data_IF_991653262173
#
_entry.id   IF_991653262173
#
_cell.length_a   1.000
_cell.length_b   1.000
_cell.length_c   1.000
_cell.angle_alpha   90.00
_cell.angle_beta   90.00
_cell.angle_gamma   90.00
#
_symmetry.space_group_name_H-M   'P 1'
#
loop_
_entity.id
_entity.type
_entity.pdbx_description
1 polymer ?
#
# COMPACT_ATOMS: atom_id res chain seq x y z
N UNK A 1 -56.79 -14.10 -17.62
CA UNK A 1 -55.25 -13.59 -17.66
C UNK A 1 -54.72 -12.45 -17.63
N UNK A 2 -53.62 -11.74 -16.74
CA UNK A 2 -52.78 -10.84 -17.13
C UNK A 2 -52.09 -11.09 -17.75
N UNK A 3 -51.87 -9.99 -18.96
CA UNK A 3 -50.73 -10.73 -20.15
C UNK A 3 -49.34 -9.68 -19.63
N UNK A 4 -48.03 -10.78 -19.24
CA UNK A 4 -47.07 -10.05 -18.42
C UNK A 4 -46.32 -9.26 -20.05
N UNK A 5 -46.23 -8.30 -19.98
CA UNK A 5 -45.47 -7.59 -21.04
C UNK A 5 -44.41 -7.60 -21.26
N UNK A 6 -43.54 -8.35 -21.76
CA UNK A 6 -42.10 -8.63 -21.87
C UNK A 6 -41.50 -7.14 -22.42
N UNK A 7 -40.05 -6.92 -22.24
CA UNK A 7 -39.15 -5.70 -22.73
C UNK A 7 -38.81 -6.64 -24.54
N UNK A 8 -39.52 -5.17 -24.76
CA UNK A 8 -39.14 -5.19 -26.39
C UNK A 8 -37.74 -5.29 -27.00
N UNK A 9 -37.37 -5.70 -28.23
CA UNK A 9 -35.59 -5.88 -28.50
C UNK A 9 -34.83 -4.64 -28.31
N UNK A 10 -35.79 -3.27 -29.03
CA UNK A 10 -35.40 -1.94 -29.05
C UNK A 10 -35.08 -1.56 -28.03
N UNK A 11 -36.10 -1.31 -26.91
CA UNK A 11 -36.12 -0.85 -25.40
C UNK A 11 -34.42 -1.40 -24.96
N UNK A 12 -34.17 -2.90 -25.15
CA UNK A 12 -33.30 -3.67 -24.62
C UNK A 12 -31.65 -2.66 -25.28
N UNK A 13 -31.65 -2.76 -26.20
CA UNK A 13 -30.74 -1.99 -27.30
C UNK A 13 -30.51 -0.91 -27.28
N UNK A 14 -31.55 -0.12 -26.88
CA UNK A 14 -31.32 1.26 -26.58
C UNK A 14 -30.71 1.15 -24.92
N UNK A 15 -31.12 0.54 -24.15
CA UNK A 15 -31.01 0.54 -22.53
C UNK A 15 -28.92 0.02 -22.47
N UNK A 16 -28.48 -0.55 -23.36
CA UNK A 16 -27.55 -1.11 -23.57
C UNK A 16 -26.18 0.15 -24.05
N UNK A 17 -26.61 0.56 -24.79
CA UNK A 17 -26.36 1.66 -25.62
C UNK A 17 -25.93 2.69 -24.22
N UNK A 18 -27.08 3.35 -23.32
CA UNK A 18 -27.12 4.48 -22.31
C UNK A 18 -25.97 3.51 -21.32
N UNK A 19 -26.18 2.63 -20.92
CA UNK A 19 -25.17 2.05 -20.21
C UNK A 19 -23.86 1.91 -20.68
N UNK A 20 -23.59 1.25 -22.10
CA UNK A 20 -22.22 1.46 -22.69
C UNK A 20 -21.61 3.25 -22.49
N UNK A 21 -22.18 4.18 -22.98
CA UNK A 21 -21.77 6.05 -22.65
C UNK A 21 -21.48 5.98 -21.47
N UNK A 22 -22.45 5.67 -20.42
CA UNK A 22 -22.12 5.44 -18.74
C UNK A 22 -21.20 4.99 -18.41
N UNK A 23 -20.80 3.94 -18.76
CA UNK A 23 -19.63 3.04 -18.18
C UNK A 23 -18.40 3.39 -18.92
N UNK A 24 -18.22 4.30 -20.03
CA UNK A 24 -16.84 4.51 -20.82
C UNK A 24 -16.44 5.97 -19.90
N UNK A 25 -17.26 6.69 -19.37
CA UNK A 25 -16.88 7.35 -18.37
C UNK A 25 -16.44 7.10 -16.96
N UNK A 26 -17.15 6.02 -16.56
CA UNK A 26 -17.13 5.85 -14.91
C UNK A 26 -15.73 4.69 -14.56
N UNK A 27 -15.87 3.82 -15.90
CA UNK A 27 -14.70 2.69 -15.75
C UNK A 27 -13.52 3.08 -15.56
N UNK A 28 -13.01 4.33 -16.42
CA UNK A 28 -11.18 5.11 -16.04
C UNK A 28 -11.53 4.95 -14.71
N UNK A 29 -12.18 5.93 -13.74
CA UNK A 29 -11.99 6.41 -12.65
C UNK A 29 -12.14 5.07 -11.64
N UNK A 30 -13.08 4.20 -11.81
CA UNK A 30 -13.29 3.11 -10.82
C UNK A 30 -11.53 2.70 -10.48
N UNK A 31 -11.19 2.05 -11.94
CA UNK A 31 -9.57 1.33 -12.04
C UNK A 31 -8.51 2.37 -11.42
N UNK A 32 -8.60 3.97 -11.75
CA UNK A 32 -7.83 4.56 -10.98
C UNK A 32 -7.97 4.65 -9.71
N UNK A 33 -9.31 4.70 -8.48
CA UNK A 33 -9.24 4.33 -7.52
C UNK A 33 -8.88 3.04 -7.13
N UNK A 34 -9.01 2.09 -7.61
CA UNK A 34 -8.74 0.46 -7.44
C UNK A 34 -7.00 0.71 -7.09
N UNK A 35 -6.50 1.34 -8.39
CA UNK A 35 -5.29 1.14 -8.49
C UNK A 35 -4.53 2.12 -7.18
N UNK A 36 -4.90 3.04 -7.05
CA UNK A 36 -4.55 4.37 -5.81
C UNK A 36 -4.63 3.53 -4.40
N UNK A 37 -6.03 2.98 -4.16
CA UNK A 37 -5.81 2.20 -3.15
C UNK A 37 -5.14 0.67 -2.58
N UNK A 38 -4.87 0.42 -3.78
CA UNK A 38 -3.70 -0.47 -3.93
C UNK A 38 -2.43 -0.15 -3.48
N UNK A 39 -2.09 0.74 -4.16
CA UNK A 39 -1.06 1.53 -3.95
C UNK A 39 -1.15 1.99 -2.54
N UNK A 40 -1.80 2.54 -1.91
CA UNK A 40 -1.74 2.89 -0.78
C UNK A 40 -1.97 1.78 0.46
N UNK A 41 -2.39 0.63 -0.01
CA UNK A 41 -2.20 -0.21 1.20
C UNK A 41 -0.92 -1.34 1.15
N UNK A 42 -0.43 -1.10 0.00
CA UNK A 42 1.09 -1.31 -0.64
C UNK A 42 2.24 -0.78 0.10
N UNK A 43 1.70 0.34 0.30
CA UNK A 43 2.39 1.57 0.75
C UNK A 43 2.68 1.30 2.64
N UNK A 44 1.54 1.60 2.68
CA UNK A 44 1.11 1.71 4.53
C UNK A 44 1.80 0.11 4.98
N UNK A 45 1.43 -0.85 4.14
CA UNK A 45 2.26 -2.52 4.84
C UNK A 45 3.61 -2.14 4.91
N UNK A 46 3.90 -1.74 4.28
CA UNK A 46 5.56 -1.29 3.26
C UNK A 46 5.88 -0.49 4.85
N UNK A 47 5.39 0.60 5.01
CA UNK A 47 5.67 1.44 6.35
C UNK A 47 5.55 0.63 7.74
N UNK A 48 4.35 0.35 8.72
CA UNK A 48 4.17 -0.75 8.64
C UNK A 48 5.50 -1.78 9.47
N UNK A 49 5.96 -2.27 8.16
CA UNK A 49 6.62 -3.32 8.69
C UNK A 49 8.45 -2.60 8.80
N UNK A 50 8.67 -1.56 8.17
CA UNK A 50 10.19 -0.77 8.54
C UNK A 50 9.48 -0.34 9.92
N UNK A 51 8.39 0.48 10.59
CA UNK A 51 8.24 0.97 11.53
C UNK A 51 8.38 -0.36 12.89
N UNK A 52 8.00 -2.30 12.37
CA UNK A 52 8.52 -2.85 13.19
C UNK A 52 10.02 -3.11 13.15
N UNK A 53 10.23 -2.99 12.43
CA UNK A 53 12.07 -3.44 12.24
C UNK A 53 12.62 -2.31 12.68
N UNK A 54 12.29 -0.93 13.06
CA UNK A 54 12.76 0.21 13.43
C UNK A 54 13.21 -0.20 15.16
N UNK A 55 11.53 -0.25 15.27
CA UNK A 55 11.16 -0.91 16.85
C UNK A 55 12.36 -1.93 17.71
N UNK A 56 11.88 -3.24 17.19
CA UNK A 56 13.16 -4.12 17.03
C UNK A 56 14.63 -3.90 16.77
N UNK A 57 14.70 -3.13 15.89
CA UNK A 57 16.03 -2.31 15.91
C UNK A 57 16.70 -1.64 17.29
N UNK A 58 15.54 -1.41 17.77
CA UNK A 58 16.27 -0.35 19.40
C UNK A 58 17.02 -1.39 20.49
N UNK A 59 16.86 -2.49 19.97
CA UNK A 59 17.32 -3.78 21.02
C UNK A 59 18.10 -4.76 20.57
N UNK A 60 18.69 -4.04 19.35
CA UNK A 60 19.99 -4.96 18.80
C UNK A 60 21.15 -3.79 18.97
N UNK A 61 22.46 -4.64 18.60
CA UNK A 61 23.71 -4.00 19.26
C UNK A 61 23.63 -2.82 17.50
N UNK A 62 25.17 -2.62 17.92
CA UNK A 62 25.78 -1.58 16.59
C UNK A 62 25.79 -2.84 15.58
N UNK A 63 25.67 -2.43 14.73
CA UNK A 63 26.02 -3.15 13.14
C UNK A 63 24.71 -2.66 11.93
N UNK A 64 24.90 -3.34 11.36
CA UNK A 64 23.73 -3.73 9.91
C UNK A 64 23.45 -5.24 10.00
N UNK A 65 22.20 -4.77 9.43
CA UNK A 65 20.96 -5.64 9.02
C UNK A 65 20.16 -6.01 8.19
N UNK A 66 20.02 -6.98 7.86
CA UNK A 66 18.82 -6.79 7.04
C UNK A 66 17.71 -8.04 7.34
N UNK A 67 16.57 -7.71 7.84
CA UNK A 67 15.51 -8.94 7.65
C UNK A 67 14.34 -8.44 6.44
N UNK A 68 13.76 -9.76 6.19
CA UNK A 68 12.61 -9.65 5.31
C UNK A 68 11.81 -10.31 5.77
N UNK A 69 10.57 -9.35 5.40
CA UNK A 69 9.09 -9.67 6.31
C UNK A 69 8.12 -9.23 5.64
N UNK A 70 7.19 -10.62 5.15
CA UNK A 70 6.06 -10.21 4.37
C UNK A 70 6.25 -10.42 2.56
N UNK A 71 7.58 -10.72 2.36
CA UNK A 71 8.55 -10.14 1.21
C UNK A 71 9.21 -8.77 0.92
N UNK A 72 8.58 -8.39 1.71
CA UNK A 72 9.94 -7.03 2.13
C UNK A 72 11.09 -6.91 2.97
N UNK A 73 12.12 -6.47 1.74
CA UNK A 73 13.32 -6.56 2.59
C UNK A 73 13.90 -5.16 2.76
N UNK A 74 14.02 -5.06 4.59
CA UNK A 74 14.91 -3.95 5.52
C UNK A 74 16.07 -4.28 5.14
N UNK A 75 16.43 -2.90 5.28
CA UNK A 75 17.83 -2.97 5.19
C UNK A 75 18.18 -2.04 7.01
N UNK A 76 18.64 -2.22 7.83
CA UNK A 76 18.86 -1.98 8.87
C UNK A 76 20.21 -1.15 9.27
N UNK A 77 20.56 -0.11 9.83
CA UNK A 77 21.88 0.18 10.01
C UNK A 77 21.72 1.16 11.71
N UNK A 78 22.35 0.39 12.92
CA UNK A 78 22.14 0.82 13.95
C UNK A 78 23.91 1.47 13.93
N UNK A 79 24.09 2.74 14.43
CA UNK A 79 25.52 3.40 14.72
C UNK A 79 25.35 4.19 16.06
N UNK A 80 26.75 4.08 16.29
CA UNK A 80 27.09 4.85 18.14
C UNK A 80 26.64 6.50 17.54
N UNK A 81 25.80 7.16 18.41
CA UNK A 81 25.26 8.58 18.05
C UNK A 81 26.50 9.49 18.75
N UNK A 82 26.29 9.36 20.30
CA UNK A 82 27.03 9.47 21.55
C UNK A 82 27.47 8.40 22.25
N UNK A 83 27.77 8.70 23.49
CA UNK A 83 28.11 8.11 24.78
C UNK A 83 26.69 7.01 25.41
N UNK A 84 25.64 8.19 25.33
CA UNK A 84 24.87 6.94 25.58
C UNK A 84 23.51 6.96 24.77
N UNK A 85 23.88 7.30 23.47
CA UNK A 85 22.98 7.05 22.74
C UNK A 85 22.98 6.77 21.64
N UNK A 86 22.20 6.08 20.05
CA UNK A 86 22.00 4.96 19.13
C UNK A 86 21.30 5.96 18.29
N UNK A 87 21.78 5.93 16.63
CA UNK A 87 21.03 6.25 15.94
C UNK A 87 20.99 5.29 14.70
N UNK A 88 19.10 4.87 14.09
CA UNK A 88 18.94 3.49 14.04
C UNK A 88 18.27 4.20 12.61
N UNK A 89 19.22 3.70 11.30
CA UNK A 89 18.32 4.07 10.14
C UNK A 89 17.50 2.95 9.47
N UNK A 90 16.64 2.84 9.42
CA UNK A 90 15.87 1.39 8.28
C UNK A 90 16.00 1.99 7.09
N UNK A 91 15.72 1.36 5.79
CA UNK A 91 15.67 1.71 4.43
C UNK A 91 14.67 0.43 3.81
N UNK A 92 14.11 0.66 2.69
CA UNK A 92 13.81 -0.23 1.91
C UNK A 92 13.91 0.17 0.36
N UNK A 93 13.37 -0.16 -0.82
CA UNK A 93 13.51 0.37 -2.05
C UNK A 93 12.87 1.89 -2.15
N UNK A 94 11.75 2.07 -1.24
CA UNK A 94 11.02 3.18 -1.62
C UNK A 94 11.42 4.05 -0.62
N UNK A 95 11.41 4.15 0.86
CA UNK A 95 11.26 4.74 1.89
C UNK A 95 12.67 4.70 2.96
N UNK A 96 12.80 5.73 3.90
CA UNK A 96 13.72 5.78 4.86
C UNK A 96 12.99 5.84 6.02
N UNK A 97 13.65 5.60 7.33
CA UNK A 97 12.77 5.46 8.31
C UNK A 97 13.96 5.98 9.38
N UNK A 98 14.30 6.81 10.39
CA UNK A 98 15.81 7.14 10.98
C UNK A 98 14.78 7.57 12.91
N UNK A 99 15.78 7.42 13.87
CA UNK A 99 15.33 7.77 15.29
C UNK A 99 16.79 7.44 15.70
N UNK A 100 16.89 8.17 16.58
CA UNK A 100 17.55 8.10 17.95
C UNK A 100 17.34 7.62 19.28
N UNK A 101 17.48 6.86 19.60
CA UNK A 101 17.18 5.97 20.90
C UNK A 101 18.00 6.05 21.59
N UNK A 102 17.99 5.97 23.11
CA UNK A 102 19.17 5.56 24.08
C UNK A 102 19.50 4.59 23.88
N UNK A 103 21.16 4.27 24.25
CA UNK A 103 21.60 3.11 23.83
C UNK A 103 20.81 1.68 25.02
#
# INVERSE_FOLDING_TARGET
MKKKKGFTLIEVIISLALIGIISLYILPSIFSVYKNSKKIKDDSKSLFIMQEVLERSKEREIGQYEDEIDGIKTYTQVISYNENLKYIKVKNSKYELEVVVKK
#
